data_IF_169843119105
#
_entry.id   IF_169843119105
#
_cell.length_a   1.000
_cell.length_b   1.000
_cell.length_c   1.000
_cell.angle_alpha   90.00
_cell.angle_beta   90.00
_cell.angle_gamma   90.00
#
_symmetry.space_group_name_H-M   'P 1'
#
loop_
_entity.id
_entity.type
_entity.pdbx_description
1 polymer ?
#
# COMPACT_ATOMS: atom_id res chain seq x y z
N UNK A 1 -7.48 11.30 -14.65
CA UNK A 1 -7.72 10.02 -14.09
C UNK A 1 -9.40 9.88 -13.52
N UNK A 2 -9.93 9.11 -13.79
CA UNK A 2 -11.54 9.78 -13.16
C UNK A 2 -11.91 8.61 -12.19
N UNK A 3 -11.94 9.39 -10.57
CA UNK A 3 -12.27 9.11 -9.37
C UNK A 3 -13.59 9.17 -9.01
N UNK A 4 -13.89 8.08 -8.38
CA UNK A 4 -15.95 8.49 -7.12
C UNK A 4 -14.98 8.62 -5.79
N UNK A 5 -15.01 10.15 -5.15
CA UNK A 5 -15.77 10.03 -4.14
C UNK A 5 -16.62 9.37 -3.60
N UNK A 6 -16.80 9.76 -1.76
CA UNK A 6 -18.05 9.80 -1.10
C UNK A 6 -19.62 9.90 -1.74
N UNK A 7 -19.61 10.96 -2.58
CA UNK A 7 -20.57 11.54 -3.62
C UNK A 7 -21.01 10.11 -4.59
N UNK A 8 -20.13 9.57 -4.78
CA UNK A 8 -19.94 8.30 -6.72
C UNK A 8 -20.31 9.08 -7.93
N UNK A 9 -20.42 10.42 -7.95
CA UNK A 9 -20.06 10.89 -8.81
C UNK A 9 -18.91 11.00 -9.72
N UNK A 10 -18.43 10.22 -10.27
CA UNK A 10 -17.11 10.42 -11.19
C UNK A 10 -16.52 11.39 -11.56
N UNK A 11 -15.20 12.07 -11.15
CA UNK A 11 -14.49 13.27 -11.26
C UNK A 11 -13.50 13.08 -11.78
N UNK A 12 -13.34 13.71 -12.72
CA UNK A 12 -11.88 13.78 -13.73
C UNK A 12 -10.73 14.40 -13.30
N UNK A 13 -9.55 13.97 -12.35
CA UNK A 13 -8.71 14.42 -12.16
C UNK A 13 -7.13 14.38 -12.80
N UNK A 14 -7.26 15.96 -12.88
CA UNK A 14 -5.90 16.24 -14.20
C UNK A 14 -4.27 16.15 -13.75
N UNK A 15 -4.07 14.44 -13.92
CA UNK A 15 -2.51 14.62 -13.55
C UNK A 15 -1.79 14.65 -14.55
N UNK A 16 -0.71 15.36 -14.86
CA UNK A 16 0.26 16.30 -15.54
C UNK A 16 1.34 15.02 -15.47
N UNK A 17 2.12 14.69 -16.64
CA UNK A 17 3.59 13.83 -16.70
C UNK A 17 4.42 13.93 -15.53
N UNK A 18 4.52 15.65 -15.03
CA UNK A 18 5.17 16.03 -13.79
C UNK A 18 4.91 15.65 -12.94
N UNK A 19 3.64 15.34 -12.06
CA UNK A 19 3.10 14.61 -11.12
C UNK A 19 3.40 13.27 -11.17
N UNK A 20 3.81 12.73 -12.45
CA UNK A 20 3.69 11.30 -12.12
C UNK A 20 5.65 10.92 -12.11
N UNK A 21 6.25 11.81 -12.65
CA UNK A 21 7.88 11.82 -12.37
C UNK A 21 8.24 12.04 -11.48
N UNK A 22 7.27 13.50 -10.43
CA UNK A 22 7.83 13.17 -9.06
C UNK A 22 7.54 11.94 -7.63
N UNK A 23 6.30 11.20 -8.79
CA UNK A 23 5.92 9.99 -7.48
C UNK A 23 7.45 9.59 -7.59
N UNK A 24 7.84 9.05 -9.25
CA UNK A 24 8.18 8.02 -9.30
C UNK A 24 9.82 8.12 -9.02
N UNK A 25 10.59 9.44 -8.62
CA UNK A 25 11.99 9.57 -8.39
C UNK A 25 12.09 9.58 -7.01
N UNK A 26 10.77 9.68 -6.20
CA UNK A 26 11.01 9.73 -4.88
C UNK A 26 10.75 8.26 -4.57
N UNK A 27 10.07 7.40 -4.83
CA UNK A 27 10.26 6.19 -4.78
C UNK A 27 11.43 5.45 -5.22
N UNK A 28 11.98 6.12 -6.03
CA UNK A 28 13.13 5.68 -6.43
C UNK A 28 14.36 6.09 -5.44
N UNK A 29 14.27 7.31 -4.51
CA UNK A 29 15.31 8.08 -3.62
C UNK A 29 15.21 6.91 -2.59
N UNK A 30 13.72 6.49 -2.01
CA UNK A 30 13.91 5.91 -1.06
C UNK A 30 14.73 4.49 -1.00
N UNK A 31 14.48 3.96 -2.37
CA UNK A 31 15.26 3.12 -2.86
C UNK A 31 17.03 2.88 -2.12
N UNK A 32 17.32 4.09 -2.75
CA UNK A 32 19.08 4.23 -2.30
C UNK A 32 19.04 4.36 -1.18
N UNK A 33 18.72 4.97 -0.27
CA UNK A 33 18.75 4.54 1.28
C UNK A 33 18.49 3.16 2.25
N UNK A 34 17.97 2.22 1.12
CA UNK A 34 17.26 1.17 1.91
C UNK A 34 17.92 -0.01 1.60
N UNK A 35 19.45 -0.39 2.43
CA UNK A 35 20.38 -1.69 2.39
C UNK A 35 20.80 -2.45 1.69
N UNK A 36 20.50 -1.88 -0.33
CA UNK A 36 20.81 -2.46 -1.20
C UNK A 36 20.13 -3.42 -1.61
N UNK A 37 19.00 -3.56 -1.47
CA UNK A 37 17.78 -4.64 -1.99
C UNK A 37 17.08 -3.92 -3.13
N UNK A 38 18.18 -3.22 -4.06
CA UNK A 38 17.72 -2.05 -5.40
C UNK A 38 16.65 -2.85 -6.03
N UNK A 39 15.58 -2.34 -6.35
CA UNK A 39 14.70 -2.74 -7.89
C UNK A 39 16.03 -2.94 -9.01
N UNK A 40 16.08 -4.58 -8.96
CA UNK A 40 17.06 -5.01 -10.45
C UNK A 40 16.14 -5.02 -11.40
N UNK A 41 16.68 -4.87 -12.23
CA UNK A 41 16.10 -4.81 -13.99
C UNK A 41 15.49 -6.59 -14.27
N UNK A 42 16.22 -7.37 -13.20
CA UNK A 42 15.43 -8.72 -13.21
C UNK A 42 13.84 -8.92 -12.07
N UNK A 43 13.43 -7.87 -11.82
CA UNK A 43 11.87 -7.58 -11.16
C UNK A 43 11.12 -7.65 -11.92
N UNK A 44 10.14 -8.40 -11.56
CA UNK A 44 9.11 -9.30 -12.33
C UNK A 44 7.88 -8.30 -11.09
N UNK A 45 6.72 -7.59 -11.89
CA UNK A 45 5.78 -7.34 -11.54
C UNK A 45 4.74 -7.68 -11.90
N UNK A 46 3.34 -8.47 -11.14
CA UNK A 46 2.35 -8.73 -11.12
C UNK A 46 1.43 -7.80 -11.36
N UNK A 47 0.98 -7.21 -12.38
CA UNK A 47 -0.17 -6.21 -12.64
C UNK A 47 -1.42 -7.37 -12.86
N UNK A 48 -1.93 -7.33 -11.67
CA UNK A 48 -3.63 -7.60 -11.94
C UNK A 48 -5.04 -6.63 -11.31
N UNK A 49 -4.81 -5.03 -11.15
CA UNK A 49 -5.40 -4.28 -10.69
C UNK A 49 -6.25 -3.75 -12.08
N UNK A 50 -6.89 -2.81 -12.41
CA UNK A 50 -6.82 -2.26 -13.41
C UNK A 50 -6.13 -0.79 -13.52
N UNK A 51 -5.36 -0.34 -14.79
CA UNK A 51 -4.35 0.03 -15.39
C UNK A 51 -4.96 2.34 -15.05
N UNK A 52 -6.60 1.71 -14.86
CA UNK A 52 -7.66 3.28 -15.15
C UNK A 52 -7.56 3.77 -13.44
N UNK A 53 -6.57 2.69 -12.52
CA UNK A 53 -6.81 3.12 -10.82
C UNK A 53 -5.39 3.59 -11.09
N UNK A 54 -4.96 4.78 -10.52
CA UNK A 54 -3.65 5.62 -9.98
C UNK A 54 -2.22 4.08 -9.62
N UNK A 55 -2.77 3.89 -8.55
CA UNK A 55 -2.01 3.04 -7.84
C UNK A 55 -1.15 1.60 -8.83
N UNK A 56 -2.30 1.55 -9.67
CA UNK A 56 -1.61 0.46 -10.80
C UNK A 56 -0.74 1.05 -11.76
N UNK A 57 -1.47 2.38 -12.00
CA UNK A 57 -0.79 3.09 -13.27
C UNK A 57 0.48 3.39 -13.03
N UNK A 58 0.67 4.03 -11.82
CA UNK A 58 2.01 4.08 -11.00
C UNK A 58 3.12 3.68 -11.25
N UNK A 59 2.76 2.31 -10.97
CA UNK A 59 3.20 1.16 -10.25
C UNK A 59 3.86 0.41 -11.98
N UNK A 60 3.24 0.53 -12.90
CA UNK A 60 3.36 0.17 -14.36
C UNK A 60 4.49 1.28 -15.14
N UNK A 61 4.39 2.12 -15.28
CA UNK A 61 5.05 3.21 -15.76
C UNK A 61 6.82 3.23 -15.25
N UNK A 62 6.06 3.30 -13.77
CA UNK A 62 7.42 2.90 -12.45
C UNK A 62 8.61 1.36 -12.76
N UNK A 63 7.65 0.47 -13.65
CA UNK A 63 8.36 -0.86 -13.92
C UNK A 63 9.07 -0.55 -15.03
N UNK A 64 8.47 -0.21 -15.96
CA UNK A 64 8.92 0.05 -17.41
C UNK A 64 10.21 1.10 -17.53
N UNK A 65 10.15 2.45 -16.43
CA UNK A 65 10.98 2.94 -16.31
C UNK A 65 12.30 2.79 -15.59
N UNK A 66 12.04 1.54 -14.79
CA UNK A 66 13.50 0.25 -14.55
C UNK A 66 13.84 -0.91 -15.41
N UNK A 67 12.86 -0.52 -16.60
CA UNK A 67 13.58 -1.90 -17.48
C UNK A 67 12.90 -3.34 -16.79
N UNK A 68 12.19 -3.14 -16.15
CA UNK A 68 11.66 -4.28 -14.87
C UNK A 68 10.36 -5.61 -16.10
N UNK A 69 10.50 -6.44 -15.81
CA UNK A 69 9.13 -6.92 -16.53
C UNK A 69 7.67 -6.77 -16.06
N UNK A 70 6.59 -6.58 -16.31
CA UNK A 70 5.27 -6.73 -16.43
C UNK A 70 4.60 -8.32 -16.74
N UNK A 71 4.36 -8.85 -15.78
CA UNK A 71 3.50 -10.10 -15.96
C UNK A 71 1.22 -9.49 -15.51
N UNK A 72 0.69 -9.48 -17.14
CA UNK A 72 -0.54 -9.14 -16.57
C UNK A 72 -1.43 -10.61 -16.37
N UNK A 73 -1.96 -10.28 -15.24
CA UNK A 73 -2.50 -11.18 -14.50
C UNK A 73 -4.22 -10.69 -14.32
N UNK A 74 -5.13 -11.49 -14.18
CA UNK A 74 -5.81 -11.28 -13.74
C UNK A 74 -6.92 -11.84 -12.64
N UNK A 75 -7.64 -11.01 -11.43
CA UNK A 75 -8.08 -11.63 -10.04
C UNK A 75 -9.05 -13.09 -10.12
N UNK A 76 -9.34 -13.42 -11.46
CA UNK A 76 -10.07 -14.68 -11.91
C UNK A 76 -9.33 -15.43 -11.88
N UNK A 77 -8.05 -15.25 -11.82
CA UNK A 77 -6.86 -16.35 -12.53
C UNK A 77 -5.71 -16.41 -11.86
N UNK A 78 -5.93 -15.34 -10.72
CA UNK A 78 -4.61 -14.75 -9.99
C UNK A 78 -3.99 -16.39 -9.05
N UNK A 79 -4.58 -17.15 -8.68
CA UNK A 79 -4.13 -18.10 -8.04
C UNK A 79 -4.99 -19.51 -8.60
N UNK A 80 -3.69 -20.77 -8.50
CA UNK A 80 -4.51 -21.83 -8.50
C UNK A 80 -5.95 -22.18 -8.37
N UNK A 81 -6.39 -21.70 -7.30
CA UNK A 81 -7.94 -21.71 -6.90
C UNK A 81 -8.77 -20.83 -7.19
N UNK A 82 -8.40 -20.19 -8.38
CA UNK A 82 -9.56 -19.12 -9.35
C UNK A 82 -10.03 -19.32 -9.94
N UNK A 83 -11.61 -19.03 -10.13
CA UNK A 83 -12.91 -19.42 -10.71
C UNK A 83 -12.72 -19.44 -11.63
N UNK A 84 -11.69 -18.61 -12.81
CA UNK A 84 -11.57 -18.77 -14.16
C UNK A 84 -10.38 -19.48 -14.58
N UNK A 85 -9.60 -20.17 -13.74
CA UNK A 85 -8.66 -20.74 -14.10
C UNK A 85 -8.85 -22.55 -14.13
N UNK A 86 -8.23 -23.20 -15.24
CA UNK A 86 -8.51 -24.62 -15.88
C UNK A 86 -8.25 -25.58 -14.74
N UNK A 87 -9.12 -26.15 -14.11
CA UNK A 87 -8.71 -27.00 -12.92
C UNK A 87 -7.89 -28.17 -13.41
N UNK A 88 -6.77 -28.54 -12.28
CA UNK A 88 -5.83 -28.22 -12.34
C UNK A 88 -4.32 -27.86 -12.82
N UNK A 89 -4.73 -26.78 -13.13
CA UNK A 89 -3.41 -25.42 -14.03
C UNK A 89 -3.05 -24.63 -12.38
N UNK A 90 -2.02 -24.09 -13.22
CA UNK A 90 -1.19 -23.51 -12.10
C UNK A 90 -1.70 -21.59 -12.59
N UNK A 91 -2.13 -20.97 -11.29
CA UNK A 91 -2.45 -19.55 -11.09
C UNK A 91 -1.21 -18.69 -11.89
N UNK A 92 -2.06 -17.39 -12.57
CA UNK A 92 -1.03 -16.56 -13.00
C UNK A 92 0.26 -16.07 -12.22
N UNK A 93 -0.05 -15.97 -10.57
CA UNK A 93 1.61 -15.90 -9.71
C UNK A 93 2.05 -16.36 -9.51
N UNK A 94 1.18 -18.57 -9.59
CA UNK A 94 2.59 -19.43 -9.76
C UNK A 94 3.51 -19.34 -10.51
N UNK A 95 2.44 -19.09 -12.00
CA UNK A 95 3.80 -19.65 -13.00
C UNK A 95 4.49 -18.07 -13.48
N UNK A 96 4.33 -16.94 -13.09
CA UNK A 96 4.86 -15.81 -13.40
C UNK A 96 5.79 -15.50 -12.42
N UNK A 97 5.75 -15.89 -10.64
CA UNK A 97 6.64 -16.02 -9.77
C UNK A 97 7.32 -14.61 -9.99
N UNK A 98 6.80 -13.23 -9.39
CA UNK A 98 6.88 -11.90 -9.57
C UNK A 98 7.72 -12.05 -8.05
N UNK A 99 8.17 -10.90 -8.54
CA UNK A 99 8.88 -10.13 -7.41
C UNK A 99 8.27 -8.84 -6.80
N UNK A 100 7.56 -8.26 -7.20
CA UNK A 100 6.24 -7.25 -6.67
C UNK A 100 5.82 -7.58 -6.88
N UNK A 101 4.83 -7.15 -5.80
CA UNK A 101 2.96 -6.71 -5.66
C UNK A 101 2.34 -5.53 -5.09
N UNK A 102 1.33 -5.33 -6.14
CA UNK A 102 0.64 -4.30 -5.11
C UNK A 102 -1.02 -5.04 -4.73
N UNK A 103 -1.32 -4.57 -3.90
CA UNK A 103 -2.49 -5.54 -3.23
C UNK A 103 -3.73 -3.98 -2.78
N UNK A 104 -5.05 -4.77 -2.60
CA UNK A 104 -5.84 -3.72 -1.98
C UNK A 104 -6.19 -4.46 -1.03
N UNK A 105 -6.51 -4.38 -0.02
CA UNK A 105 -7.51 -4.67 1.51
C UNK A 105 -7.98 -5.82 1.60
N UNK A 106 -9.06 -5.75 0.86
CA UNK A 106 -10.17 -6.71 0.23
C UNK A 106 -9.47 -7.67 -0.16
N UNK A 107 -8.32 -8.15 -0.92
CA UNK A 107 -7.38 -9.10 -1.48
C UNK A 107 -6.56 -9.76 -0.28
N UNK A 108 -6.27 -8.58 0.51
CA UNK A 108 -5.51 -9.65 2.04
C UNK A 108 -6.48 -10.15 2.65
N UNK A 109 -7.81 -9.47 2.89
CA UNK A 109 -8.42 -10.48 3.77
C UNK A 109 -9.15 -11.32 3.35
N UNK A 110 -9.27 -12.06 1.96
CA UNK A 110 -9.81 -12.99 1.48
C UNK A 110 -8.63 -13.74 1.39
N UNK A 111 -7.06 -13.71 1.00
CA UNK A 111 -6.01 -14.51 1.03
C UNK A 111 -6.15 -14.70 2.56
N UNK A 112 -5.79 -14.01 3.57
CA UNK A 112 -6.61 -14.34 4.83
C UNK A 112 -7.36 -15.87 5.25
N UNK A 113 -8.60 -15.17 4.92
CA UNK A 113 -9.82 -16.41 5.67
C UNK A 113 -9.46 -17.44 4.67
N UNK A 114 -9.10 -17.67 3.44
CA UNK A 114 -8.64 -18.82 2.43
C UNK A 114 -7.56 -19.82 3.39
N UNK A 115 -6.46 -19.01 3.85
CA UNK A 115 -5.40 -19.76 4.36
C UNK A 115 -5.88 -20.32 5.98
N UNK A 116 -6.88 -19.35 6.26
CA UNK A 116 -7.01 -19.87 7.91
C UNK A 116 -8.19 -21.18 8.10
N UNK A 117 -8.57 -21.11 6.73
CA UNK A 117 -9.99 -22.36 6.42
C UNK A 117 -8.89 -23.75 6.06
N UNK A 118 -7.87 -23.29 5.00
CA UNK A 118 -7.12 -24.54 4.83
C UNK A 118 -6.29 -25.10 5.98
N UNK A 119 -6.03 -23.81 6.98
CA UNK A 119 -5.35 -24.49 8.11
C UNK A 119 -6.46 -24.99 9.01
N UNK A 120 -7.23 -24.79 9.34
CA UNK A 120 -8.72 -25.50 10.06
C UNK A 120 -8.61 -26.81 9.38
N UNK A 121 -8.74 -27.32 8.32
CA UNK A 121 -8.73 -28.30 7.75
C UNK A 121 -7.68 -29.64 7.62
N UNK A 122 -6.64 -28.81 8.16
CA UNK A 122 -5.70 -29.84 8.41
C UNK A 122 -4.94 -30.87 9.84
N UNK A 123 -4.58 -31.63 10.39
CA UNK A 123 -4.53 -32.42 11.61
C UNK A 123 -4.05 -31.35 12.49
N UNK A 124 -4.78 -31.74 13.48
CA UNK A 124 -4.64 -30.70 14.80
C UNK A 124 -3.32 -30.71 15.44
N UNK A 125 -2.38 -31.48 14.81
CA UNK A 125 -1.08 -31.57 15.00
C UNK A 125 -0.34 -30.20 14.08
N UNK A 126 -0.20 -29.98 12.51
CA UNK A 126 -0.65 -28.91 12.09
C UNK A 126 -0.83 -27.76 12.23
N UNK A 127 -2.23 -27.83 12.60
CA UNK A 127 -3.29 -26.01 12.94
C UNK A 127 -2.16 -25.99 14.29
N UNK A 128 -1.73 -27.04 15.29
CA UNK A 128 -0.94 -26.45 16.53
C UNK A 128 0.65 -25.89 16.09
N UNK A 129 1.36 -26.60 15.15
CA UNK A 129 2.69 -25.89 14.62
C UNK A 129 2.89 -24.64 13.86
N UNK A 130 1.47 -24.37 13.02
CA UNK A 130 0.82 -23.14 12.06
C UNK A 130 0.52 -22.22 13.15
N UNK A 131 0.34 -22.32 14.34
CA UNK A 131 -0.25 -21.33 15.21
C UNK A 131 0.48 -20.86 16.53
N UNK A 132 1.33 -21.67 17.25
CA UNK A 132 2.68 -21.51 17.40
C UNK A 132 3.53 -21.21 17.00
N UNK A 133 4.31 -21.47 15.70
CA UNK A 133 5.07 -20.60 14.79
C UNK A 133 4.55 -18.91 14.07
N UNK A 134 3.43 -18.84 14.45
CA UNK A 134 2.38 -17.76 14.12
C UNK A 134 2.94 -16.83 15.08
N UNK A 135 2.54 -17.07 16.21
CA UNK A 135 2.55 -16.25 17.28
C UNK A 135 4.33 -15.80 18.13
N UNK A 136 5.27 -17.22 18.03
CA UNK A 136 6.34 -16.98 17.87
C UNK A 136 6.39 -15.69 16.96
N UNK A 137 6.48 -15.82 15.60
CA UNK A 137 7.08 -14.75 14.45
C UNK A 137 6.43 -13.61 15.15
N UNK A 138 5.30 -13.17 14.95
CA UNK A 138 4.54 -12.23 15.56
C UNK A 138 5.41 -11.63 16.35
N UNK A 139 5.41 -12.08 18.03
CA UNK A 139 6.55 -12.07 18.74
C UNK A 139 7.83 -10.72 18.34
N UNK A 140 8.66 -11.87 17.91
CA UNK A 140 9.65 -11.31 17.37
C UNK A 140 9.74 -10.16 16.90
N UNK A 141 8.69 -10.42 15.06
CA UNK A 141 8.71 -9.14 14.75
C UNK A 141 8.37 -7.83 15.84
N UNK A 142 7.86 -7.81 16.64
CA UNK A 142 7.26 -6.96 17.39
C UNK A 142 8.75 -6.08 17.82
N UNK A 143 9.36 -6.70 18.20
CA UNK A 143 10.98 -6.81 18.78
C UNK A 143 11.66 -6.42 17.80
N UNK A 144 11.29 -6.51 16.25
CA UNK A 144 12.26 -6.16 15.55
C UNK A 144 13.58 -7.10 14.94
N UNK A 145 12.56 -7.97 14.85
CA UNK A 145 13.49 -9.17 14.83
C UNK A 145 12.77 -10.19 13.54
N UNK A 146 14.03 -10.99 12.49
CA UNK A 146 13.33 -12.12 11.36
C UNK A 146 13.72 -13.61 11.82
N UNK A 147 12.61 -14.13 11.54
CA UNK A 147 12.45 -15.80 12.03
C UNK A 147 12.46 -16.63 10.58
N UNK A 148 14.42 -16.88 10.37
CA UNK A 148 14.27 -17.02 9.12
C UNK A 148 13.95 -18.95 9.26
N UNK A 149 14.39 -19.37 10.04
CA UNK A 149 14.02 -20.45 10.12
C UNK A 149 12.60 -21.01 9.52
N UNK A 150 11.61 -20.56 10.72
CA UNK A 150 10.15 -20.58 10.53
C UNK A 150 9.78 -20.11 9.62
N UNK A 151 10.59 -19.29 8.83
CA UNK A 151 9.79 -18.91 7.04
C UNK A 151 10.12 -20.19 6.50
N UNK A 152 11.27 -20.68 6.36
CA UNK A 152 11.83 -21.28 5.65
C UNK A 152 11.15 -22.86 6.03
N UNK A 153 10.68 -23.60 6.65
CA UNK A 153 9.78 -24.86 7.09
C UNK A 153 8.29 -24.12 7.46
N UNK A 154 7.90 -23.21 7.49
CA UNK A 154 6.11 -22.87 7.80
C UNK A 154 5.24 -21.77 6.64
N UNK A 155 6.38 -20.74 6.31
CA UNK A 155 5.48 -19.52 5.51
C UNK A 155 6.09 -19.95 4.25
N UNK A 156 6.87 -20.97 3.47
CA UNK A 156 7.49 -21.26 2.55
C UNK A 156 6.35 -21.62 1.47
N UNK A 157 5.62 -22.60 2.53
CA UNK A 157 4.87 -23.18 1.35
C UNK A 157 3.45 -22.29 1.13
N UNK A 158 3.26 -21.32 1.96
CA UNK A 158 2.26 -20.22 1.79
C UNK A 158 2.52 -18.90 0.62
N UNK A 159 4.00 -18.86 0.74
CA UNK A 159 4.45 -18.00 -0.58
C UNK A 159 4.79 -18.13 -1.56
N UNK A 160 4.91 -19.81 -1.67
CA UNK A 160 5.02 -20.28 -2.62
C UNK A 160 3.59 -20.12 -3.65
N UNK A 161 2.37 -20.24 -3.46
CA UNK A 161 1.13 -19.94 -4.07
C UNK A 161 1.51 -18.42 -4.78
N UNK A 162 1.99 -17.57 -4.28
CA UNK A 162 2.58 -16.61 -5.11
C UNK A 162 3.65 -16.29 -6.14
N UNK A 163 4.00 -17.30 -6.33
CA UNK A 163 5.18 -17.87 -6.88
C UNK A 163 6.86 -17.96 -6.31
N UNK A 164 6.32 -17.81 -4.55
CA UNK A 164 7.60 -17.52 -3.68
C UNK A 164 8.89 -16.85 -3.70
N UNK A 165 8.93 -15.98 -4.96
CA UNK A 165 9.64 -15.28 -5.26
C UNK A 165 9.74 -13.31 -4.63
N UNK A 166 8.30 -12.90 -3.97
CA UNK A 166 7.61 -12.11 -3.66
C UNK A 166 8.89 -11.53 -2.51
N UNK A 167 9.40 -10.08 -2.53
CA UNK A 167 10.50 -9.19 -1.75
C UNK A 167 9.74 -7.96 -1.76
N UNK A 168 9.01 -7.57 -1.92
CA UNK A 168 8.53 -6.16 -1.90
C UNK A 168 7.05 -6.48 -2.14
N UNK A 169 5.61 -5.91 -0.86
CA UNK A 169 4.63 -6.42 -1.31
C UNK A 169 4.14 -4.54 -0.73
N UNK A 170 2.95 -4.20 -1.86
CA UNK A 170 2.36 -3.38 -1.17
C UNK A 170 1.27 -2.97 -1.32
N UNK A 171 0.27 -2.34 0.30
CA UNK A 171 -0.81 -2.66 -0.08
C UNK A 171 -1.32 -1.44 0.45
N UNK A 172 -2.18 -0.67 -0.62
CA UNK A 172 -3.11 0.94 -0.44
C UNK A 172 -4.35 0.71 -1.36
N UNK A 173 -4.70 2.04 -1.39
CA UNK A 173 -6.18 2.71 -2.02
C UNK A 173 -7.09 1.93 -1.26
N UNK A 174 -7.26 1.68 0.24
CA UNK A 174 -8.62 1.43 1.00
C UNK A 174 -7.85 1.21 2.67
N UNK A 175 -8.57 1.34 3.41
CA UNK A 175 -7.88 0.65 4.97
C UNK A 175 -7.54 -0.20 5.16
N UNK A 176 -6.60 -1.10 5.76
CA UNK A 176 -6.34 -2.11 6.31
C UNK A 176 -6.44 -1.93 7.43
N UNK A 177 -6.95 -3.17 8.49
CA UNK A 177 -6.64 -3.52 9.55
C UNK A 177 -5.08 -4.13 9.73
N UNK A 178 -5.27 -3.49 11.39
CA UNK A 178 -3.35 -4.35 11.85
C UNK A 178 -3.26 -5.54 11.21
N UNK A 179 -4.07 -6.09 11.88
CA UNK A 179 -4.56 -7.63 11.76
C UNK A 179 -4.18 -8.41 11.00
N UNK A 180 -4.45 -8.15 9.63
CA UNK A 180 -4.87 -8.68 8.59
C UNK A 180 -3.54 -7.96 7.93
N UNK A 181 -2.55 -6.96 7.94
CA UNK A 181 -1.26 -6.65 7.90
C UNK A 181 -0.56 -7.20 8.28
N UNK A 182 -0.27 -7.55 9.66
CA UNK A 182 -0.10 -8.72 10.49
C UNK A 182 -0.08 -10.09 9.90
N UNK A 183 -1.17 -9.93 9.19
CA UNK A 183 -1.06 -11.82 9.13
C UNK A 183 -0.35 -11.95 7.74
N UNK A 184 -0.56 -10.80 6.51
CA UNK A 184 0.15 -10.71 5.67
C UNK A 184 1.75 -10.50 5.54
N UNK A 185 2.47 -10.33 6.73
CA UNK A 185 3.39 -9.85 6.76
C UNK A 185 4.27 -11.04 7.12
N UNK A 186 3.26 -11.77 8.07
CA UNK A 186 3.80 -13.35 8.89
C UNK A 186 3.52 -14.30 7.63
N UNK A 187 2.56 -14.43 6.75
CA UNK A 187 2.34 -15.54 6.20
C UNK A 187 2.84 -15.50 4.69
N UNK A 188 2.79 -13.83 4.28
CA UNK A 188 3.02 -13.89 2.34
C UNK A 188 4.15 -13.31 2.57
N UNK A 189 4.71 -12.48 3.04
CA UNK A 189 5.94 -11.55 2.85
C UNK A 189 5.87 -10.16 3.65
N UNK A 190 6.63 -9.44 2.45
CA UNK A 190 6.89 -8.51 3.35
C UNK A 190 6.01 -7.48 2.64
N UNK A 191 5.28 -7.04 3.23
CA UNK A 191 3.90 -6.24 2.72
C UNK A 191 3.70 -5.07 3.29
N UNK A 192 4.12 -3.68 2.65
CA UNK A 192 3.90 -2.78 3.30
C UNK A 192 2.42 -1.70 3.25
N UNK A 193 1.81 -1.07 4.47
CA UNK A 193 0.92 0.04 3.97
C UNK A 193 1.58 1.10 3.15
N UNK A 194 0.88 1.45 1.97
CA UNK A 194 0.91 3.04 1.52
C UNK A 194 -0.28 4.13 1.20
N UNK A 195 -0.11 4.98 1.67
CA UNK A 195 -1.43 5.66 1.78
C UNK A 195 -1.62 7.35 0.36
N UNK A 196 -2.16 7.27 -0.24
CA UNK A 196 -2.06 7.88 -1.43
C UNK A 196 -3.54 8.10 -1.92
N UNK A 197 -3.65 9.27 -2.96
CA UNK A 197 -5.03 9.44 -3.11
C UNK A 197 -4.52 9.70 -5.21
N UNK A 198 -6.10 9.83 -6.01
CA UNK A 198 -5.72 9.91 -7.36
C UNK A 198 -5.23 11.18 -7.59
N UNK A 199 -5.71 12.30 -6.46
CA UNK A 199 -5.57 14.08 -6.44
C UNK A 199 -3.76 13.93 -6.27
N UNK A 200 -3.56 13.30 -5.26
CA UNK A 200 -1.90 13.18 -5.41
C UNK A 200 -0.60 12.26 -6.32
N UNK A 201 -1.36 12.11 -7.19
CA UNK A 201 -0.75 11.08 -7.80
C UNK A 201 -0.31 9.64 -7.43
N UNK A 202 -0.76 9.14 -6.66
CA UNK A 202 -0.50 8.06 -5.89
C UNK A 202 -0.06 8.32 -4.82
N UNK A 203 0.96 7.31 -4.13
CA UNK A 203 1.34 7.34 -2.64
C UNK A 203 2.06 8.78 -2.50
N UNK A 204 1.79 9.50 -1.28
CA UNK A 204 1.98 10.40 -0.19
C UNK A 204 3.26 9.97 0.92
N UNK A 205 2.25 8.76 1.40
CA UNK A 205 3.26 8.37 2.73
C UNK A 205 3.73 6.72 2.55
N UNK A 206 4.34 6.34 2.84
CA UNK A 206 4.94 5.05 2.85
C UNK A 206 5.50 4.69 3.86
N UNK A 207 5.40 2.72 4.38
CA UNK A 207 5.89 2.37 5.67
C UNK A 207 7.33 2.09 4.93
N UNK A 208 8.17 1.89 5.67
CA UNK A 208 9.70 1.24 5.12
C UNK A 208 9.86 0.08 5.45
N UNK A 209 10.58 -0.68 4.00
CA UNK A 209 10.71 -2.39 4.30
C UNK A 209 10.91 -2.90 5.50
N UNK A 210 11.88 -1.93 6.52
CA UNK A 210 12.92 -2.83 7.21
C UNK A 210 11.41 -2.32 8.80
N UNK A 211 10.36 -1.65 8.47
CA UNK A 211 9.92 -1.35 9.87
C UNK A 211 8.57 -2.37 9.84
N UNK A 212 9.03 -3.07 11.00
CA UNK A 212 8.13 -4.18 11.02
C UNK A 212 7.06 -3.77 11.65
N UNK A 213 6.76 -2.81 12.42
CA UNK A 213 5.25 -2.78 12.86
C UNK A 213 4.56 -2.34 12.27
N UNK A 214 3.21 -2.49 12.43
CA UNK A 214 1.32 -3.25 11.70
C UNK A 214 0.77 -1.73 12.39
N UNK A 215 -0.05 -1.29 11.31
CA UNK A 215 -1.23 -0.23 11.87
C UNK A 215 -0.41 0.79 11.50
N UNK A 216 0.11 1.47 10.56
CA UNK A 216 0.83 2.72 10.19
C UNK A 216 1.21 2.91 8.50
N UNK A 217 0.67 3.74 8.46
CA UNK A 217 1.00 3.86 7.32
C UNK A 217 2.54 4.77 6.51
N UNK A 218 3.29 5.01 7.60
CA UNK A 218 4.54 5.09 7.64
C UNK A 218 4.72 6.69 7.70
N UNK A 219 5.74 6.93 6.61
CA UNK A 219 6.24 8.32 7.10
C UNK A 219 6.21 9.07 5.40
N UNK A 220 6.21 10.83 5.51
CA UNK A 220 6.19 11.27 3.89
C UNK A 220 6.68 10.50 3.15
N UNK A 221 6.36 10.48 1.45
CA UNK A 221 7.37 10.63 0.23
C UNK A 221 8.37 12.02 0.51
N UNK A 222 9.62 11.42 -0.26
CA UNK A 222 10.25 12.92 -0.30
C UNK A 222 10.01 13.71 -1.99
N UNK A 223 8.90 13.43 -2.16
CA UNK A 223 8.22 14.69 -3.58
C UNK A 223 7.40 15.40 -2.54
N UNK A 224 6.48 15.05 -1.54
CA UNK A 224 5.64 15.74 -0.71
C UNK A 224 6.14 16.76 0.50
N UNK A 225 5.34 17.48 1.14
CA UNK A 225 5.22 18.08 2.27
C UNK A 225 3.84 17.66 2.72
N UNK A 226 3.64 17.37 3.90
CA UNK A 226 2.26 17.18 4.62
C UNK A 226 2.39 17.83 5.98
N UNK A 227 1.10 18.64 5.99
CA UNK A 227 0.53 19.23 7.52
C UNK A 227 -0.68 18.45 7.80
N UNK A 228 -1.15 18.36 9.16
CA UNK A 228 -2.41 18.53 9.90
C UNK A 228 -2.94 19.72 9.99
N UNK A 229 -4.50 19.69 9.58
CA UNK A 229 -5.23 20.25 10.11
C UNK A 229 -6.00 20.55 10.76
N UNK A 230 -6.73 21.22 12.04
CA UNK A 230 -7.99 21.06 12.42
C UNK A 230 -9.11 20.60 12.25
N UNK A 231 -9.20 19.50 12.86
CA UNK A 231 -11.14 19.38 12.34
C UNK A 231 -12.18 19.90 13.91
N UNK A 232 -12.51 20.62 14.24
CA UNK A 232 -13.45 20.92 15.02
C UNK A 232 -14.73 19.75 15.17
N UNK A 233 -15.28 19.69 13.96
CA UNK A 233 -16.45 18.91 14.25
C UNK A 233 -16.28 17.24 14.45
N UNK A 234 -14.80 17.01 13.96
CA UNK A 234 -14.83 15.75 14.38
C UNK A 234 -13.85 15.84 15.69
N UNK A 235 -13.47 16.54 16.02
CA UNK A 235 -12.77 16.78 17.96
C UNK A 235 -11.21 16.21 17.88
N UNK A 236 -10.69 16.88 16.32
CA UNK A 236 -9.42 16.13 16.30
C UNK A 236 -8.52 17.55 16.05
N UNK A 237 -7.33 17.59 16.95
CA UNK A 237 -6.95 19.01 17.17
C UNK A 237 -5.09 18.10 16.85
N UNK A 238 -4.55 19.03 15.84
CA UNK A 238 -2.84 18.75 15.47
C UNK A 238 -1.94 18.90 16.50
N UNK A 239 -2.26 19.56 17.45
CA UNK A 239 -1.16 20.54 18.85
C UNK A 239 -1.47 19.62 19.96
N UNK A 240 -2.62 18.65 20.11
CA UNK A 240 -3.25 17.78 20.97
C UNK A 240 -1.83 17.18 21.33
N UNK A 241 -1.59 17.17 22.94
CA UNK A 241 -0.38 16.36 23.46
C UNK A 241 -0.30 14.97 23.45
N UNK A 242 -1.26 13.89 23.48
CA UNK A 242 -1.84 12.94 23.53
C UNK A 242 -2.17 12.24 22.29
N UNK A 243 -2.70 12.93 21.31
CA UNK A 243 -3.75 12.50 20.25
C UNK A 243 -3.08 13.29 19.12
N UNK A 244 -2.15 14.08 18.84
CA UNK A 244 -1.93 15.06 17.24
C UNK A 244 -2.67 14.60 16.49
N UNK A 245 -3.71 14.74 15.54
CA UNK A 245 -4.25 13.97 14.94
C UNK A 245 -5.14 15.43 14.09
N UNK A 246 -5.57 15.56 12.50
CA UNK A 246 -6.38 16.45 12.19
C UNK A 246 -6.35 15.69 10.53
N UNK A 247 -7.00 16.81 9.54
CA UNK A 247 -7.03 16.35 8.05
C UNK A 247 -6.06 16.66 7.66
N UNK A 248 -5.16 15.59 6.73
CA UNK A 248 -4.23 15.77 5.89
C UNK A 248 -4.60 16.60 4.98
N UNK A 249 -3.30 17.61 4.90
CA UNK A 249 -3.10 18.48 3.65
C UNK A 249 -1.75 18.45 3.24
N UNK A 250 -1.81 18.05 1.46
CA UNK A 250 -0.46 18.18 0.91
C UNK A 250 -0.21 18.80 0.03
N UNK A 251 0.98 19.58 -0.33
CA UNK A 251 1.54 20.54 -1.24
C UNK A 251 3.11 19.35 -1.55
N UNK A 252 2.83 19.82 -3.29
CA UNK A 252 4.50 19.08 -3.42
C UNK A 252 3.90 19.02 -5.11
N UNK A 253 4.72 17.97 -5.97
CA UNK A 253 5.15 17.84 -7.40
C UNK A 253 3.82 17.00 -7.67
N UNK A 254 3.33 16.13 -6.73
CA UNK A 254 2.81 15.22 -6.99
C UNK A 254 0.94 15.43 -6.73
N UNK A 255 1.37 16.80 -6.49
CA UNK A 255 -0.21 17.14 -6.40
C UNK A 255 -0.80 17.82 -7.94
N UNK A 256 -1.94 17.24 -7.92
CA UNK A 256 -2.92 17.22 -9.49
C UNK A 256 -2.68 18.84 -9.63
N UNK A 257 -3.43 18.90 -10.89
CA UNK A 257 -4.09 20.38 -11.11
C UNK A 257 -5.40 20.61 -10.46
N UNK A 258 -6.14 19.93 -10.07
CA UNK A 258 -7.43 19.84 -9.83
C UNK A 258 -8.24 19.33 -10.66
N UNK A 259 -9.98 19.02 -10.98
CA UNK A 259 -10.72 18.46 -11.25
C UNK A 259 -10.94 19.09 -13.04
N UNK A 260 -10.88 18.42 -13.94
CA UNK A 260 -11.46 18.59 -15.30
C UNK A 260 -13.20 19.00 -15.48
N UNK A 261 -12.84 20.61 -15.94
CA UNK A 261 -14.01 21.15 -16.03
C UNK A 261 -14.96 21.30 -14.74
N UNK A 262 -14.35 21.50 -13.67
CA UNK A 262 -15.02 21.64 -12.69
C UNK A 262 -13.93 22.31 -11.08
N UNK A 263 -13.91 23.50 -12.00
CA UNK A 263 -13.15 24.82 -10.97
C UNK A 263 -14.00 25.10 -9.49
N UNK A 264 -15.12 24.89 -9.64
CA UNK A 264 -15.59 24.64 -8.09
C UNK A 264 -15.46 24.07 -6.93
N UNK A 265 -15.18 22.95 -7.60
CA UNK A 265 -14.49 21.64 -6.47
C UNK A 265 -12.98 21.59 -7.11
N UNK A 266 -12.46 22.58 -7.54
CA UNK A 266 -11.35 22.35 -7.48
C UNK A 266 -10.56 23.45 -6.68
N UNK A 267 -11.07 24.24 -6.83
CA UNK A 267 -10.73 25.42 -5.72
C UNK A 267 -11.45 25.68 -4.22
N UNK A 268 -12.53 24.51 -4.38
CA UNK A 268 -12.43 23.80 -2.69
C UNK A 268 -11.72 23.22 -2.04
N UNK A 269 -11.32 22.19 -2.83
CA UNK A 269 -10.00 21.08 -2.72
C UNK A 269 -8.74 21.51 -2.98
N UNK A 270 -8.56 22.55 -3.39
CA UNK A 270 -7.29 23.03 -3.71
C UNK A 270 -7.01 24.67 -3.30
N UNK A 271 -5.64 24.66 -2.27
CA UNK A 271 -5.60 26.03 -1.47
C UNK A 271 -4.48 26.16 -1.53
N UNK A 272 -3.99 27.63 -1.84
CA UNK A 272 -3.03 28.59 -2.04
C UNK A 272 -2.88 29.35 -1.09
N UNK A 273 -1.37 29.03 0.32
CA UNK A 273 -1.14 29.78 1.32
C UNK A 273 -0.43 31.12 0.73
N UNK A 274 -1.36 32.09 1.42
CA UNK A 274 -1.07 33.03 0.84
C UNK A 274 0.68 33.47 1.95
N UNK A 275 1.28 33.34 2.46
CA UNK A 275 2.76 33.37 3.04
C UNK A 275 3.67 32.94 2.00
N UNK A 276 3.56 31.30 1.86
CA UNK A 276 4.61 30.56 1.66
C UNK A 276 4.51 30.47 -0.45
N UNK A 277 3.17 30.42 -0.68
CA UNK A 277 2.77 31.01 -2.25
C UNK A 277 2.75 28.91 -2.63
N UNK A 278 2.58 28.26 -1.28
CA UNK A 278 2.44 26.61 -1.70
C UNK A 278 1.29 26.55 -2.01
N UNK A 279 0.64 25.43 -2.77
CA UNK A 279 -0.45 24.88 -3.24
C UNK A 279 -0.61 23.38 -2.77
N UNK A 280 -1.98 23.54 -1.27
CA UNK A 280 -2.10 22.27 -0.80
C UNK A 280 -3.77 22.28 -0.79
N UNK A 281 -3.51 20.80 -1.06
CA UNK A 281 -4.64 19.62 -1.34
C UNK A 281 -5.29 19.57 -0.01
N UNK A 282 -6.34 19.71 0.30
CA UNK A 282 -7.10 18.87 1.50
C UNK A 282 -7.82 17.87 0.89
N UNK A 283 -7.16 16.40 1.85
CA UNK A 283 -7.69 15.14 1.65
C UNK A 283 -8.75 14.76 1.78
N UNK A 284 -9.66 15.28 3.07
CA UNK A 284 -10.56 14.62 3.88
C UNK A 284 -10.05 13.54 4.44
N UNK A 285 -8.95 13.28 4.62
CA UNK A 285 -8.88 12.31 5.63
C UNK A 285 -7.68 12.44 6.96
N UNK A 286 -8.26 11.82 7.73
CA UNK A 286 -7.93 12.10 9.45
C UNK A 286 -6.40 11.07 9.54
N UNK A 287 -5.20 12.16 9.49
CA UNK A 287 -4.13 11.52 9.83
C UNK A 287 -3.98 11.80 11.76
N UNK A 288 -3.40 10.68 12.08
CA UNK A 288 -2.47 10.63 13.95
C UNK A 288 -1.26 10.51 13.46
N UNK A 289 -0.90 11.47 14.29
CA UNK A 289 0.61 11.10 13.92
C UNK A 289 1.10 10.13 15.51
N UNK A 290 1.76 9.39 15.13
CA UNK A 290 2.49 8.20 16.14
C UNK A 290 3.33 8.52 17.49
N UNK A 291 3.63 7.96 17.84
CA UNK A 291 5.24 8.40 19.05
C UNK A 291 6.21 7.91 18.46
N UNK A 292 6.44 7.52 17.23
CA UNK A 292 7.76 7.41 16.65
C UNK A 292 7.71 8.14 15.21
N UNK A 293 6.77 9.31 15.47
CA UNK A 293 6.55 10.26 14.16
C UNK A 293 5.74 9.71 13.05
N UNK A 294 5.76 8.56 12.77
CA UNK A 294 4.87 7.81 11.69
C UNK A 294 3.21 9.07 11.71
N UNK A 295 2.73 8.50 10.54
CA UNK A 295 1.36 8.70 10.42
C UNK A 295 0.40 7.34 9.93
N UNK A 296 -0.59 7.30 10.72
CA UNK A 296 -2.06 6.51 11.01
C UNK A 296 -3.04 7.13 10.24
N UNK A 297 -3.80 6.55 9.33
CA UNK A 297 -4.76 7.15 8.50
C UNK A 297 -6.39 6.70 9.56
N UNK A 298 -7.22 7.17 10.37
CA UNK A 298 -7.78 6.92 11.33
C UNK A 298 -9.21 7.01 11.18
N UNK A 299 -9.73 7.84 10.29
CA UNK A 299 -10.81 8.64 9.81
C UNK A 299 -11.01 9.32 8.42
N UNK A 300 -12.35 9.84 8.33
CA UNK A 300 -12.47 10.88 7.01
C UNK A 300 -13.85 11.63 7.68
N UNK A 301 -13.66 13.08 6.79
CA UNK A 301 -14.39 13.77 6.80
C UNK A 301 -15.64 13.42 6.37
#
# INVERSE_FOLDING_TARGET
MFTSGSAGIPKGVVITHGNILSTLRSVALIKEFSDGKNLKHQDVFGAFLPSSHVFEFTFEIGMVSLGSAIGYCTPTTLFDTSPMIKAGTKGDLAELKPTILIAVPLLMERLRATVLEKVKETSRLKRLIFQTCYNIKMQYRRLGFNTPIIDRLVFKAIRANFGGKIRAGFIGGAYISRNVEEFANICFGNFKQGYGLTETTDGIILTRSEYLRTGSTGSPLPHCEIKLLPWEEGNFDPNDKIRPAGEIAVSGECVSLGYYKNEELTNSAFTVDKKTGKRWFHTGDIGLITADKCIRIIDRK
#
